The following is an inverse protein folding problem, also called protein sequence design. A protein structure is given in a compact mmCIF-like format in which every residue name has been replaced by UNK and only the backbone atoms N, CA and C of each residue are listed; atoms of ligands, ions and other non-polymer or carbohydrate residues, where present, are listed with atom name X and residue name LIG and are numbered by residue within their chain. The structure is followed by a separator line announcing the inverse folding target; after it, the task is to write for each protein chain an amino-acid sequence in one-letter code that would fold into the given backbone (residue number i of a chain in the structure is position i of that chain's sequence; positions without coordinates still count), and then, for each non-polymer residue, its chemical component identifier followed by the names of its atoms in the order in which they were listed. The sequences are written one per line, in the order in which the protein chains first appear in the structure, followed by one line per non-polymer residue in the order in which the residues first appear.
data_IF_487679834807
#
_entry.id   IF_487679834807
#
_cell.length_a   1.000
_cell.length_b   1.000
_cell.length_c   1.000
_cell.angle_alpha   90.00
_cell.angle_beta   90.00
_cell.angle_gamma   90.00
#
_symmetry.space_group_name_H-M   'P 1'
#
loop_
_entity.id
_entity.type
_entity.pdbx_description
1 polymer ?
#
# COMPACT_ATOMS: atom_id res chain seq x y z
N UNK A 1 -12.10 7.47 -9.34
CA UNK A 1 -11.10 6.52 -8.35
C UNK A 1 -11.51 6.57 -6.75
N UNK A 2 -12.04 7.61 -6.12
CA UNK A 2 -12.10 7.55 -4.26
C UNK A 2 -12.77 6.97 -3.47
N UNK A 3 -14.19 6.48 -4.16
CA UNK A 3 -14.81 6.18 -3.09
C UNK A 3 -14.79 4.90 -2.57
N UNK A 4 -14.04 3.70 -4.00
CA UNK A 4 -13.49 2.46 -3.04
C UNK A 4 -12.85 2.46 -1.91
N UNK A 5 -12.16 3.53 -1.97
CA UNK A 5 -10.53 3.38 -1.59
C UNK A 5 -11.22 4.07 0.40
N UNK A 6 -12.37 4.68 0.27
CA UNK A 6 -12.57 5.08 1.57
C UNK A 6 -13.22 3.89 1.87
N UNK A 7 -14.09 3.48 1.14
CA UNK A 7 -14.84 1.72 1.86
C UNK A 7 -13.82 1.29 2.63
N UNK A 8 -13.29 0.57 1.30
CA UNK A 8 -12.23 -0.34 1.84
C UNK A 8 -11.13 0.14 2.89
N UNK A 9 -11.03 0.96 3.42
CA UNK A 9 -10.18 1.56 4.26
C UNK A 9 -10.50 1.73 5.43
N UNK A 10 -12.28 2.17 5.45
CA UNK A 10 -13.32 1.98 6.81
C UNK A 10 -13.58 1.12 6.88
N UNK A 11 -13.69 -0.09 6.38
CA UNK A 11 -14.00 -1.73 6.52
C UNK A 11 -12.09 -2.23 7.24
N UNK A 12 -11.42 -2.10 6.53
CA UNK A 12 -9.94 -2.34 7.11
C UNK A 12 -9.51 -1.69 8.34
N UNK A 13 -9.39 -0.46 8.66
CA UNK A 13 -8.72 0.29 9.52
C UNK A 13 -9.43 1.17 10.70
N UNK A 14 -11.03 1.21 10.16
CA UNK A 14 -11.80 2.11 10.73
C UNK A 14 -12.30 3.97 10.33
N UNK A 15 -12.35 4.26 11.56
CA UNK A 15 -11.96 5.72 11.17
C UNK A 15 -10.72 6.29 11.46
N UNK A 16 -10.15 6.38 10.57
CA UNK A 16 -8.74 6.72 9.81
C UNK A 16 -8.73 7.82 9.05
N UNK A 17 -8.07 9.07 9.29
CA UNK A 17 -7.88 10.23 8.23
C UNK A 17 -7.18 10.26 6.84
N UNK A 18 -8.22 10.91 6.15
CA UNK A 18 -7.93 11.17 4.80
C UNK A 18 -7.49 12.26 4.14
N UNK A 19 -6.31 12.71 3.14
CA UNK A 19 -6.64 13.52 2.46
C UNK A 19 -5.77 13.16 1.19
N UNK A 20 -5.94 14.23 -0.01
CA UNK A 20 -6.42 14.28 -0.94
C UNK A 20 -4.52 14.33 -1.44
N UNK A 21 -3.91 13.68 -2.27
CA UNK A 21 -2.11 13.68 -2.38
C UNK A 21 -2.42 14.53 -3.72
N UNK A 22 -1.16 15.46 -3.45
CA UNK A 22 -1.27 16.39 -4.57
C UNK A 22 0.28 15.70 -5.24
N UNK A 23 0.05 15.81 -7.29
CA UNK A 23 1.15 15.16 -7.78
C UNK A 23 1.41 16.66 -8.85
N UNK A 24 2.33 16.37 -9.58
CA UNK A 24 2.69 17.84 -10.16
C UNK A 24 1.40 18.19 -10.95
N UNK A 25 0.49 17.79 -11.30
CA UNK A 25 -0.60 17.97 -12.40
C UNK A 25 -1.90 18.09 -11.49
N UNK A 26 -1.97 17.95 -10.28
CA UNK A 26 -3.26 17.43 -9.76
C UNK A 26 -3.26 17.00 -8.49
N UNK A 27 -5.06 16.48 -8.17
CA UNK A 27 -4.59 15.93 -6.83
C UNK A 27 -5.85 14.59 -7.42
N UNK A 28 -4.84 13.44 -7.99
CA UNK A 28 -4.71 12.35 -8.28
C UNK A 28 -4.45 11.06 -7.41
N UNK A 29 -3.85 11.10 -6.04
CA UNK A 29 -3.80 10.20 -5.07
C UNK A 29 -4.49 10.51 -3.75
N UNK A 30 -4.46 9.72 -3.04
CA UNK A 30 -4.83 9.80 -1.56
C UNK A 30 -4.29 9.27 -0.94
N UNK A 31 -3.74 10.08 0.45
CA UNK A 31 -3.19 9.64 1.87
C UNK A 31 -4.01 9.20 2.54
N UNK A 32 -3.86 8.13 3.49
CA UNK A 32 -4.51 7.36 4.32
C UNK A 32 -3.30 7.68 5.60
N UNK A 33 -4.05 8.43 6.74
CA UNK A 33 -2.98 8.22 8.04
C UNK A 33 -3.36 7.04 8.86
N UNK A 34 -2.57 6.34 9.60
CA UNK A 34 -2.33 5.30 10.59
C UNK A 34 -1.73 5.57 11.90
N UNK A 35 -1.07 6.70 12.13
CA UNK A 35 -0.68 7.54 13.33
C UNK A 35 -1.18 8.45 13.91
N UNK A 36 -0.63 8.73 14.63
CA UNK A 36 -0.56 10.55 15.62
C UNK A 36 0.35 11.48 14.86
N UNK A 37 0.14 12.65 15.00
CA UNK A 37 1.28 13.65 14.78
C UNK A 37 2.34 13.80 15.65
N UNK A 38 3.05 13.35 14.72
CA UNK A 38 4.28 14.05 15.70
C UNK A 38 4.75 15.11 16.41
N UNK A 39 5.77 15.43 16.96
CA UNK A 39 5.40 16.54 17.77
C UNK A 39 6.27 18.01 17.11
N UNK A 40 6.33 17.99 15.76
CA UNK A 40 6.21 18.80 14.69
C UNK A 40 5.10 19.26 13.86
N UNK A 41 4.00 18.30 14.87
CA UNK A 41 2.55 18.62 13.90
C UNK A 41 2.50 17.50 12.59
N UNK A 42 3.28 16.87 12.32
CA UNK A 42 3.32 15.80 10.96
C UNK A 42 2.54 14.49 10.99
N UNK A 43 2.06 13.86 10.01
CA UNK A 43 1.73 12.83 10.11
C UNK A 43 2.66 11.60 9.31
N UNK A 44 3.55 11.46 9.87
CA UNK A 44 4.52 10.18 8.72
C UNK A 44 4.38 9.10 8.78
N UNK A 45 2.98 8.67 9.75
CA UNK A 45 2.85 7.09 9.44
C UNK A 45 1.36 7.26 8.81
N UNK A 46 1.37 6.82 7.47
CA UNK A 46 0.68 6.58 6.01
C UNK A 46 0.86 6.12 5.45
N UNK A 47 0.31 5.93 4.12
CA UNK A 47 0.10 5.36 2.98
C UNK A 47 -0.48 6.40 1.78
N UNK A 48 0.50 6.49 1.20
CA UNK A 48 0.22 7.38 -0.25
C UNK A 48 -0.37 6.71 -1.17
N UNK A 49 -1.46 6.52 -2.11
CA UNK A 49 -1.89 5.91 -3.05
C UNK A 49 -1.89 6.87 -4.02
N UNK A 50 -1.20 6.68 -5.20
CA UNK A 50 -0.94 7.74 -6.52
C UNK A 50 -1.13 6.91 -7.24
N UNK A 51 -1.48 7.68 -8.45
CA UNK A 51 -1.27 6.77 -10.16
C UNK A 51 -0.09 6.15 -10.29
N UNK A 52 -0.30 4.98 -10.62
CA UNK A 52 0.84 3.79 -10.82
C UNK A 52 1.87 3.80 -9.42
N UNK A 53 1.69 3.94 -8.39
CA UNK A 53 2.89 4.15 -7.15
C UNK A 53 2.18 3.61 -6.20
N UNK A 54 2.48 3.34 -5.19
CA UNK A 54 2.10 2.91 -3.40
C UNK A 54 3.23 3.46 -2.66
N UNK A 55 3.01 4.07 -1.74
CA UNK A 55 4.20 4.25 -0.84
C UNK A 55 3.76 3.87 0.72
N UNK A 56 4.55 2.94 1.50
CA UNK A 56 3.80 2.81 3.20
C UNK A 56 4.66 3.30 3.74
N UNK A 57 4.30 4.62 4.68
CA UNK A 57 5.59 4.94 5.35
C UNK A 57 4.95 4.53 6.78
N UNK A 58 4.63 3.11 7.08
CA UNK A 58 4.56 2.35 8.22
C UNK A 58 4.60 1.28 8.08
N UNK A 59 4.68 0.54 9.13
CA UNK A 59 4.82 -0.95 9.41
C UNK A 59 3.74 -1.91 8.64
N UNK A 60 4.63 -2.98 7.90
CA UNK A 60 3.55 -4.03 7.74
C UNK A 60 2.67 -4.64 9.09
N UNK A 61 1.80 -4.43 9.07
CA UNK A 61 0.52 -5.00 10.13
C UNK A 61 -0.33 -6.02 9.35
N UNK A 62 -0.80 -7.10 9.87
CA UNK A 62 -2.02 -7.69 8.95
C UNK A 62 -3.14 -6.98 8.46
N UNK A 63 -3.41 -5.94 9.12
CA UNK A 63 -4.18 -5.21 8.28
C UNK A 63 -3.51 -4.09 7.22
N UNK A 64 -2.84 -3.63 7.30
CA UNK A 64 -1.47 -2.97 6.41
C UNK A 64 -1.59 -3.66 5.02
N UNK A 65 -1.04 -5.35 5.36
CA UNK A 65 -1.17 -5.99 4.34
C UNK A 65 -1.89 -6.31 3.45
N UNK A 66 -3.32 -7.05 4.52
CA UNK A 66 -5.06 -6.86 3.85
C UNK A 66 -5.60 -5.57 3.00
N UNK A 67 -4.97 -4.04 3.07
CA UNK A 67 -5.18 -2.90 2.48
C UNK A 67 -4.52 -3.43 1.24
N UNK A 68 -2.70 -3.28 1.61
CA UNK A 68 -2.34 -3.69 0.09
C UNK A 68 -2.39 -4.41 -0.80
N UNK A 69 -3.04 -5.80 -0.29
CA UNK A 69 -3.72 -6.91 -1.21
C UNK A 69 -4.73 -6.44 -1.80
N UNK A 70 -5.72 -5.77 -1.19
CA UNK A 70 -6.77 -5.22 -1.71
C UNK A 70 -6.69 -4.16 -2.50
N UNK A 71 -5.76 -3.31 -2.64
CA UNK A 71 -5.30 -2.41 -3.23
C UNK A 71 -4.59 -2.90 -4.70
N UNK A 72 -3.99 -3.71 -4.51
CA UNK A 72 -3.39 -4.70 -5.83
C UNK A 72 -4.04 -4.61 -6.52
N UNK A 73 -5.30 -5.39 -5.74
CA UNK A 73 -6.49 -6.61 -7.14
C UNK A 73 -7.05 -5.31 -7.18
N UNK A 74 -8.03 -4.50 -6.95
CA UNK A 74 -8.66 -3.98 -7.07
C UNK A 74 -8.38 -2.30 -7.74
N UNK A 75 -7.36 -2.01 -7.47
CA UNK A 75 -7.19 -0.50 -7.56
C UNK A 75 -5.89 -0.65 -8.92
N UNK A 76 -5.33 -1.34 -8.35
CA UNK A 76 -4.09 -1.47 -9.75
C UNK A 76 -4.24 -2.62 -10.42
N UNK A 77 -5.62 -3.46 -10.25
CA UNK A 77 -5.82 -4.40 -11.29
C UNK A 77 -4.72 -5.63 -11.66
N UNK A 78 -4.38 -5.63 -10.97
CA UNK A 78 -3.09 -6.91 -10.32
C UNK A 78 -4.06 -8.49 -10.98
N UNK A 79 -3.92 -8.44 -11.97
CA UNK A 79 -5.13 -9.90 -11.80
C UNK A 79 -4.63 -11.02 -12.02
N UNK A 80 -5.08 -11.83 -11.02
CA UNK A 80 -4.26 -13.25 -10.91
C UNK A 80 -3.12 -12.88 -9.41
N UNK A 81 -2.87 -12.92 -8.33
CA UNK A 81 -2.08 -12.70 -7.35
C UNK A 81 -2.27 -14.29 -6.85
N UNK A 82 -3.26 -15.05 -7.69
CA UNK A 82 -3.08 -16.61 -7.27
C UNK A 82 -1.48 -17.11 -8.09
N UNK A 83 -0.67 -16.59 -7.53
CA UNK A 83 0.75 -17.33 -7.97
C UNK A 83 0.81 -18.50 -7.61
N UNK A 84 -0.12 -19.76 -8.20
CA UNK A 84 0.71 -21.51 -8.15
C UNK A 84 1.84 -21.30 -8.64
N UNK A 85 3.08 -20.80 -8.23
CA UNK A 85 4.40 -21.27 -8.38
C UNK A 85 4.94 -20.12 -7.89
N UNK A 86 6.57 -20.49 -7.46
CA UNK A 86 7.74 -20.11 -7.45
C UNK A 86 7.52 -18.74 -7.94
N UNK A 87 7.42 -17.33 -7.71
CA UNK A 87 7.65 -16.01 -8.22
C UNK A 87 9.34 -16.31 -9.09
N UNK A 88 9.32 -15.17 -10.08
CA UNK A 88 10.63 -15.33 -10.34
C UNK A 88 11.54 -14.80 -9.56
N UNK A 89 11.27 -13.66 -8.56
CA UNK A 89 12.03 -12.84 -7.28
C UNK A 89 12.55 -14.43 -6.26
N UNK A 90 11.74 -15.28 -5.83
CA UNK A 90 11.73 -16.37 -5.02
C UNK A 90 12.84 -17.49 -5.79
N UNK A 91 12.83 -17.22 -7.08
CA UNK A 91 13.95 -18.15 -7.72
C UNK A 91 15.04 -17.73 -7.90
N UNK A 92 15.12 -16.26 -7.87
CA UNK A 92 16.32 -15.22 -7.90
C UNK A 92 16.85 -15.67 -6.39
N UNK A 93 16.35 -15.86 -5.86
CA UNK A 93 16.68 -15.24 -4.18
C UNK A 93 17.25 -17.20 -3.80
N UNK A 94 16.52 -18.13 -4.34
CA UNK A 94 17.07 -19.47 -4.09
C UNK A 94 18.31 -19.87 -4.46
N UNK A 95 18.70 -18.99 -5.90
CA UNK A 95 19.72 -19.25 -6.61
C UNK A 95 20.76 -18.32 -6.02
N UNK A 96 20.91 -17.61 -5.38
CA UNK A 96 21.75 -16.49 -4.59
C UNK A 96 22.08 -17.15 -3.23
N UNK A 97 21.12 -18.24 -2.97
CA UNK A 97 21.00 -18.84 -1.48
C UNK A 97 22.35 -19.99 -2.16
N UNK A 98 22.16 -20.69 -2.77
CA UNK A 98 23.15 -22.24 -3.47
C UNK A 98 24.17 -21.21 -4.03
N UNK A 99 24.37 -20.34 -4.21
CA UNK A 99 25.63 -19.82 -5.13
C UNK A 99 26.30 -18.93 -3.63
N UNK A 100 26.60 -18.60 -2.89
CA UNK A 100 26.92 -18.54 -1.35
C UNK A 100 26.88 -19.33 -0.04
N UNK A 101 26.38 -20.49 -0.56
CA UNK A 101 26.63 -21.53 0.28
C UNK A 101 27.94 -23.15 0.00
#
# INVERSE_FOLDING_TARGET
GNIYVTIAKKKIFGDVEIEDAYMYEGKEGVKVFLGPSNESGRKEERIDILPHSLHVWYEFTDKVTEFCDWLLENVYLVKDAHHKGETKYEKFRAEKKRENA
#
